data_IF_624652649746
#
_entry.id   IF_624652649746
#
_cell.length_a   1.000
_cell.length_b   1.000
_cell.length_c   1.000
_cell.angle_alpha   90.00
_cell.angle_beta   90.00
_cell.angle_gamma   90.00
#
_symmetry.space_group_name_H-M   'P 1'
#
loop_
_entity.id
_entity.type
_entity.pdbx_description
1 polymer ?
#
# COMPACT_ATOMS: atom_id res chain seq x y z
N UNK A 1 -1.29 -11.08 -14.94
CA UNK A 1 -1.11 -9.95 -14.06
C UNK A 1 0.16 -9.06 -14.29
N UNK A 2 -0.14 -7.45 -14.36
CA UNK A 2 1.06 -6.72 -14.91
C UNK A 2 2.12 -7.46 -13.63
N UNK A 3 3.63 -7.42 -13.84
CA UNK A 3 4.61 -7.61 -12.65
C UNK A 3 5.50 -6.40 -12.83
N UNK A 4 6.05 -6.53 -11.46
CA UNK A 4 7.03 -4.94 -10.75
C UNK A 4 7.85 -5.15 -10.48
N UNK A 5 9.30 -5.44 -10.94
CA UNK A 5 10.39 -5.35 -10.32
C UNK A 5 11.02 -4.67 -9.55
N UNK A 6 11.56 -5.34 -8.04
CA UNK A 6 11.68 -4.56 -7.08
C UNK A 6 13.54 -4.56 -6.99
N UNK A 7 13.95 -3.60 -7.44
CA UNK A 7 15.16 -3.17 -7.54
C UNK A 7 15.92 -2.20 -6.76
N UNK A 8 17.11 -2.77 -5.58
CA UNK A 8 17.41 -2.45 -4.23
C UNK A 8 18.78 -1.62 -4.65
N UNK A 9 19.81 -2.26 -5.63
CA UNK A 9 21.15 -1.66 -5.31
C UNK A 9 21.70 -1.44 -6.87
N UNK A 10 21.82 -2.54 -7.81
CA UNK A 10 22.25 -3.19 -8.92
C UNK A 10 21.36 -2.37 -10.07
N UNK A 11 21.78 -1.38 -10.58
CA UNK A 11 20.98 -1.12 -11.60
C UNK A 11 20.90 -1.96 -13.12
N UNK A 12 22.10 -2.60 -12.95
CA UNK A 12 21.98 -3.56 -14.23
C UNK A 12 20.59 -4.71 -13.88
N UNK A 13 20.53 -5.07 -13.17
CA UNK A 13 19.21 -5.27 -13.05
C UNK A 13 18.07 -4.84 -13.13
N UNK A 14 17.81 -3.34 -13.55
CA UNK A 14 16.90 -3.35 -13.42
C UNK A 14 16.77 -2.78 -15.05
N UNK A 15 17.87 -2.74 -15.79
CA UNK A 15 17.96 -3.10 -17.21
C UNK A 15 17.82 -4.14 -17.83
N UNK A 16 18.17 -5.33 -17.08
CA UNK A 16 17.88 -6.46 -17.48
C UNK A 16 16.30 -7.10 -17.08
N UNK A 17 15.58 -6.54 -16.01
CA UNK A 17 14.45 -6.68 -15.84
C UNK A 17 13.64 -6.01 -17.24
N UNK A 18 13.81 -4.75 -17.40
CA UNK A 18 13.35 -4.10 -18.87
C UNK A 18 13.56 -4.93 -19.98
N UNK A 19 14.78 -5.44 -20.51
CA UNK A 19 15.05 -6.41 -21.22
C UNK A 19 13.84 -7.71 -21.12
N UNK A 20 13.89 -8.33 -20.08
CA UNK A 20 12.95 -9.10 -20.34
C UNK A 20 11.48 -8.83 -20.15
N UNK A 21 11.11 -7.82 -20.22
CA UNK A 21 9.66 -7.49 -20.54
C UNK A 21 8.96 -7.15 -19.08
N UNK A 22 9.33 -6.80 -17.99
CA UNK A 22 8.64 -6.23 -16.91
C UNK A 22 8.05 -4.71 -17.37
N UNK A 23 6.47 -5.18 -16.63
CA UNK A 23 5.30 -3.97 -16.83
C UNK A 23 5.38 -2.86 -15.77
N UNK A 24 6.43 -3.18 -14.87
CA UNK A 24 7.01 -1.59 -13.98
C UNK A 24 8.56 -1.86 -12.97
N UNK A 25 8.91 -1.12 -13.01
CA UNK A 25 10.00 -0.83 -12.24
C UNK A 25 9.68 -0.11 -10.92
N UNK A 26 10.70 -0.40 -9.41
CA UNK A 26 10.56 0.25 -8.33
C UNK A 26 12.39 0.17 -8.04
N UNK A 27 12.60 1.52 -8.09
CA UNK A 27 13.49 1.89 -7.23
C UNK A 27 13.58 2.55 -6.33
N UNK A 28 15.16 2.12 -5.02
CA UNK A 28 15.07 3.01 -4.08
C UNK A 28 16.12 4.09 -3.96
N UNK A 29 15.75 5.25 -3.94
CA UNK A 29 16.42 6.70 -3.92
C UNK A 29 17.70 6.43 -3.18
N UNK A 30 17.60 5.97 -2.18
CA UNK A 30 18.70 5.52 -0.89
C UNK A 30 19.87 5.16 -1.24
N UNK A 31 19.91 4.26 -2.33
CA UNK A 31 20.83 3.32 -2.76
C UNK A 31 20.76 3.42 -4.34
N UNK A 32 20.42 3.78 -5.43
CA UNK A 32 20.57 3.87 -6.72
C UNK A 32 20.25 5.83 -7.32
N UNK A 33 21.03 6.02 -6.25
CA UNK A 33 20.79 7.91 -6.24
C UNK A 33 22.44 8.43 -7.56
N UNK A 34 22.93 7.52 -8.36
CA UNK A 34 24.17 7.92 -9.16
C UNK A 34 23.56 8.36 -10.37
N UNK A 35 23.63 9.91 -11.00
CA UNK A 35 23.12 10.20 -11.67
C UNK A 35 23.09 9.47 -13.31
N UNK A 36 24.49 8.96 -13.34
CA UNK A 36 24.41 8.69 -14.82
C UNK A 36 23.82 7.28 -15.15
N UNK A 37 23.49 6.05 -13.64
CA UNK A 37 22.80 4.89 -13.65
C UNK A 37 21.53 5.25 -13.85
N UNK A 38 20.87 6.43 -12.92
CA UNK A 38 19.52 6.46 -13.10
C UNK A 38 19.12 7.33 -14.43
N UNK A 39 19.96 7.80 -15.31
CA UNK A 39 19.73 7.96 -16.66
C UNK A 39 19.49 7.03 -17.52
N UNK A 40 20.51 5.78 -17.25
CA UNK A 40 20.62 4.65 -17.91
C UNK A 40 19.73 3.69 -17.74
N UNK A 41 18.70 3.80 -16.59
CA UNK A 41 17.23 3.15 -16.28
C UNK A 41 15.85 3.65 -16.90
N UNK A 42 16.14 5.33 -16.70
CA UNK A 42 14.84 6.02 -17.70
C UNK A 42 15.05 6.17 -18.45
N UNK A 43 16.13 5.96 -19.51
CA UNK A 43 16.17 6.18 -21.16
C UNK A 43 15.19 4.70 -21.04
N UNK A 44 16.01 3.26 -20.83
CA UNK A 44 15.73 2.00 -21.05
C UNK A 44 13.98 1.90 -20.94
N UNK A 45 13.73 2.49 -19.39
CA UNK A 45 12.31 2.23 -19.48
C UNK A 45 11.62 3.32 -20.04
N UNK A 46 11.41 4.16 -20.70
CA UNK A 46 10.93 5.50 -21.67
C UNK A 46 10.57 4.57 -22.56
N UNK A 47 11.77 4.23 -23.59
CA UNK A 47 11.87 3.49 -24.73
C UNK A 47 10.68 2.43 -24.45
N UNK A 48 10.71 1.74 -23.45
CA UNK A 48 9.40 0.27 -23.66
C UNK A 48 8.22 0.98 -22.73
N UNK A 49 8.11 2.41 -22.49
CA UNK A 49 6.85 2.92 -21.72
C UNK A 49 6.76 2.14 -20.87
N UNK A 50 7.45 1.77 -19.80
CA UNK A 50 7.46 1.21 -18.29
C UNK A 50 7.78 2.27 -17.32
N UNK A 51 6.62 2.30 -16.76
CA UNK A 51 6.59 2.95 -15.34
C UNK A 51 7.61 2.98 -14.22
N UNK A 52 8.19 3.93 -13.73
CA UNK A 52 8.77 3.71 -12.24
C UNK A 52 7.97 3.98 -11.13
N UNK A 53 8.28 3.38 -10.28
CA UNK A 53 8.20 3.70 -8.70
C UNK A 53 9.02 4.08 -7.96
N UNK A 54 9.08 5.57 -7.48
CA UNK A 54 10.40 5.76 -6.76
C UNK A 54 9.62 5.48 -5.05
N UNK A 55 10.55 4.70 -4.64
CA UNK A 55 9.80 3.81 -3.60
C UNK A 55 11.29 4.38 -2.37
N UNK A 56 10.84 5.26 -1.04
CA UNK A 56 11.40 5.43 -0.25
C UNK A 56 11.14 5.08 1.40
N UNK A 57 11.96 4.09 1.81
CA UNK A 57 11.79 3.96 3.16
C UNK A 57 12.52 4.17 3.97
N UNK A 58 11.30 4.84 5.39
CA UNK A 58 12.56 5.47 6.28
C UNK A 58 13.68 4.57 7.32
N UNK A 59 13.81 3.44 7.03
CA UNK A 59 14.82 2.40 7.16
C UNK A 59 16.32 2.35 6.24
N UNK A 60 15.57 3.12 4.89
CA UNK A 60 17.03 3.15 4.11
C UNK A 60 17.22 4.93 3.62
N UNK A 61 17.08 6.12 4.56
CA UNK A 61 17.13 7.09 4.39
C UNK A 61 19.13 7.33 5.30
N UNK A 62 19.21 7.99 3.99
CA UNK A 62 21.59 8.77 4.46
C UNK A 62 20.86 9.65 6.07
N UNK A 63 22.07 9.30 6.58
CA UNK A 63 21.84 10.06 8.11
C UNK A 63 21.70 11.34 7.53
N UNK A 64 21.15 12.55 8.44
CA UNK A 64 20.95 13.79 8.50
C UNK A 64 22.14 14.25 9.23
N UNK A 65 22.56 15.59 8.52
CA UNK A 65 23.45 16.46 9.61
C UNK A 65 22.31 17.29 10.04
N UNK A 66 20.98 17.52 9.24
CA UNK A 66 20.13 18.43 10.35
C UNK A 66 19.30 17.99 11.02
N UNK A 67 19.41 18.43 12.72
CA UNK A 67 18.42 17.79 13.62
C UNK A 67 16.94 17.63 13.43
N UNK A 68 16.79 19.03 13.54
CA UNK A 68 15.55 19.81 12.76
C UNK A 68 14.18 18.97 12.08
N UNK A 69 15.05 18.40 11.09
CA UNK A 69 14.19 17.97 9.96
C UNK A 69 13.76 16.73 10.97
N UNK A 70 12.13 16.25 10.10
CA UNK A 70 11.45 15.23 10.84
C UNK A 70 12.19 14.08 9.85
N UNK A 71 11.64 12.84 9.98
CA UNK A 71 11.51 11.84 9.05
C UNK A 71 10.59 11.78 8.28
N UNK A 72 9.66 12.38 8.22
CA UNK A 72 8.63 12.48 7.61
C UNK A 72 8.95 13.28 5.86
N UNK A 73 9.73 14.43 6.79
CA UNK A 73 10.34 15.63 5.95
C UNK A 73 11.47 15.05 5.19
N UNK A 74 12.41 14.09 5.81
CA UNK A 74 13.35 13.79 4.79
C UNK A 74 13.05 12.50 4.10
N UNK A 75 11.96 11.95 4.08
CA UNK A 75 11.36 11.10 3.37
C UNK A 75 11.00 11.77 1.62
N UNK A 76 10.02 12.75 2.40
CA UNK A 76 9.32 13.50 1.60
C UNK A 76 10.61 14.24 0.33
N UNK A 77 11.40 14.74 0.95
CA UNK A 77 13.26 15.19 0.31
C UNK A 77 13.61 14.42 -0.55
N UNK A 78 13.85 13.21 -0.37
CA UNK A 78 14.44 12.23 -0.99
C UNK A 78 13.81 11.97 -2.02
N UNK A 79 12.02 11.81 -1.81
CA UNK A 79 11.78 11.76 -3.17
C UNK A 79 11.50 12.23 -4.52
N UNK A 80 11.47 13.67 -3.78
CA UNK A 80 11.47 15.18 -4.37
C UNK A 80 12.23 15.03 -5.50
N UNK A 81 13.65 14.73 -4.80
CA UNK A 81 14.74 15.05 -5.12
C UNK A 81 15.24 14.18 -6.31
N UNK A 82 14.70 12.88 -6.47
CA UNK A 82 14.71 11.97 -7.06
C UNK A 82 13.17 11.82 -8.36
N UNK A 83 12.15 12.76 -7.99
CA UNK A 83 11.48 13.03 -9.37
C UNK A 83 11.87 14.18 -9.47
N UNK A 84 12.34 14.86 -9.56
CA UNK A 84 13.13 16.29 -10.24
C UNK A 84 14.00 15.38 -11.34
N UNK A 85 14.91 14.73 -10.95
CA UNK A 85 16.33 13.79 -10.95
C UNK A 85 15.18 13.43 -12.99
N UNK A 86 13.93 12.35 -12.74
CA UNK A 86 13.63 11.94 -13.87
C UNK A 86 13.20 12.83 -14.61
N UNK A 87 12.45 13.88 -14.03
CA UNK A 87 12.12 14.86 -14.79
C UNK A 87 12.66 15.93 -15.64
N UNK A 88 14.20 16.03 -15.18
CA UNK A 88 15.29 16.33 -15.95
C UNK A 88 15.42 15.79 -17.27
N UNK A 89 15.32 14.15 -17.24
CA UNK A 89 15.74 13.42 -18.13
C UNK A 89 14.20 12.84 -19.02
N UNK A 90 13.02 13.97 -19.09
CA UNK A 90 12.08 13.85 -19.50
C UNK A 90 10.98 12.64 -19.24
N UNK A 91 11.15 12.22 -18.33
CA UNK A 91 10.98 11.31 -17.97
C UNK A 91 9.65 11.42 -16.86
N UNK A 92 7.98 11.06 -17.01
CA UNK A 92 7.27 11.27 -16.49
C UNK A 92 6.48 10.29 -16.10
N UNK A 93 6.69 9.03 -16.10
CA UNK A 93 5.77 7.38 -16.05
C UNK A 93 6.05 7.39 -14.68
N UNK A 94 6.03 8.09 -13.70
CA UNK A 94 6.14 7.83 -12.37
C UNK A 94 4.87 7.71 -11.31
N UNK A 95 5.13 7.06 -10.43
CA UNK A 95 4.58 6.73 -9.16
C UNK A 95 5.26 6.86 -7.74
N UNK A 96 4.83 7.25 -6.82
CA UNK A 96 5.73 7.36 -5.36
C UNK A 96 5.40 6.77 -4.40
N UNK A 97 6.15 5.97 -3.77
CA UNK A 97 5.71 5.61 -2.25
C UNK A 97 6.97 5.83 -1.12
N UNK A 98 6.05 6.59 0.06
CA UNK A 98 6.75 6.91 1.54
C UNK A 98 6.46 6.08 2.36
N UNK A 99 7.49 5.30 2.70
CA UNK A 99 6.78 4.07 3.61
C UNK A 99 7.49 4.22 5.12
N UNK A 100 7.24 4.05 6.25
CA UNK A 100 7.78 3.98 7.87
C UNK A 100 6.96 3.03 8.46
N UNK A 101 7.48 2.75 9.16
CA UNK A 101 7.44 1.50 10.60
C UNK A 101 6.36 2.05 10.89
N UNK A 102 5.92 3.30 11.83
CA UNK A 102 5.03 4.25 12.55
C UNK A 102 3.62 4.57 11.46
N UNK A 103 2.54 4.97 12.16
CA UNK A 103 1.60 4.86 11.45
C UNK A 103 1.51 6.70 11.11
N UNK A 104 1.98 7.56 12.56
CA UNK A 104 1.82 9.02 12.50
C UNK A 104 2.87 9.31 11.26
N UNK A 105 4.53 9.12 11.24
CA UNK A 105 5.63 9.62 10.31
C UNK A 105 4.46 9.37 8.62
N UNK A 106 4.30 8.08 8.50
CA UNK A 106 3.85 7.59 7.10
C UNK A 106 2.60 8.33 6.60
N UNK A 107 1.91 8.74 7.94
CA UNK A 107 0.81 9.76 7.44
C UNK A 107 1.05 11.07 6.93
N UNK A 108 2.09 12.44 7.76
CA UNK A 108 2.40 13.20 7.72
C UNK A 108 3.38 12.73 6.42
N UNK A 109 4.22 12.26 6.03
CA UNK A 109 5.02 12.35 4.71
C UNK A 109 4.14 11.63 3.56
N UNK A 110 3.06 11.46 3.96
CA UNK A 110 1.99 11.08 2.58
C UNK A 110 1.17 12.67 2.29
N UNK A 111 0.48 13.31 3.22
CA UNK A 111 -0.04 14.46 3.61
C UNK A 111 1.12 15.21 2.92
N UNK A 112 1.92 15.88 3.03
CA UNK A 112 3.17 16.46 2.87
C UNK A 112 3.67 16.40 1.37
N UNK A 113 3.41 15.19 0.66
CA UNK A 113 3.81 15.10 -0.75
C UNK A 113 3.05 15.26 -1.72
N UNK A 114 1.69 14.73 -1.18
CA UNK A 114 0.24 15.05 -1.64
C UNK A 114 -0.10 16.43 -2.40
N UNK A 115 0.09 17.24 -2.19
CA UNK A 115 -0.02 18.41 -2.22
C UNK A 115 1.20 19.16 -2.80
N UNK A 116 2.68 18.42 -3.53
CA UNK A 116 3.27 18.71 -4.03
C UNK A 116 3.76 18.10 -5.31
N UNK A 117 3.56 17.00 -5.85
CA UNK A 117 3.67 16.19 -6.96
C UNK A 117 1.91 15.62 -7.89
N UNK A 118 2.08 15.83 -8.96
CA UNK A 118 0.75 15.04 -9.79
C UNK A 118 0.75 13.75 -10.02
N UNK A 119 1.73 13.22 -9.44
CA UNK A 119 1.99 11.29 -9.43
C UNK A 119 1.40 10.45 -8.77
N UNK A 120 0.65 9.78 -8.94
CA UNK A 120 0.33 8.68 -7.98
C UNK A 120 0.80 7.85 -6.88
N UNK A 121 0.13 8.30 -6.09
CA UNK A 121 0.98 7.22 -4.46
C UNK A 121 0.82 6.25 -4.33
N UNK A 122 1.41 4.97 -4.10
CA UNK A 122 1.02 3.86 -3.56
C UNK A 122 1.79 3.67 -2.28
N UNK A 123 0.52 3.36 -1.39
CA UNK A 123 0.40 3.59 0.36
C UNK A 123 0.73 2.31 0.67
N UNK A 124 1.11 2.32 1.50
CA UNK A 124 1.31 1.53 2.60
C UNK A 124 2.03 1.48 4.12
N UNK A 125 1.56 0.18 4.83
CA UNK A 125 3.02 0.43 6.23
C UNK A 125 3.65 -0.18 5.81
N UNK A 126 4.72 -0.05 5.31
CA UNK A 126 6.04 -1.45 5.96
C UNK A 126 5.98 -2.24 7.03
N UNK A 127 6.60 -2.93 7.07
CA UNK A 127 7.03 -3.91 8.72
C UNK A 127 6.39 -3.99 9.27
N UNK A 128 4.55 -3.82 8.84
CA UNK A 128 3.54 -4.03 10.05
C UNK A 128 3.31 -5.54 10.71
N UNK A 129 4.40 -6.34 10.80
CA UNK A 129 4.20 -7.70 11.47
C UNK A 129 3.57 -8.48 11.22
N UNK A 130 2.90 -9.84 12.02
CA UNK A 130 2.19 -10.62 11.76
C UNK A 130 0.53 -10.29 11.59
N UNK A 131 -0.18 -11.11 11.23
CA UNK A 131 -1.20 -10.57 10.64
C UNK A 131 -2.21 -9.97 12.11
N UNK A 132 -2.52 -10.62 13.02
CA UNK A 132 -3.12 -9.98 14.16
C UNK A 132 -2.75 -8.51 14.57
N UNK A 133 -1.58 -8.14 14.29
CA UNK A 133 -0.97 -6.60 14.99
C UNK A 133 -0.74 -6.28 13.45
N UNK A 134 -0.63 -6.72 12.54
CA UNK A 134 -0.23 -5.96 11.18
C UNK A 134 -0.75 -5.65 10.49
N UNK A 135 -2.49 -6.18 10.32
CA UNK A 135 -3.77 -5.52 10.27
C UNK A 135 -3.86 -4.30 11.02
N UNK A 136 -4.26 -4.24 12.14
CA UNK A 136 -4.27 -3.61 12.67
C UNK A 136 -3.30 -1.50 12.71
N UNK A 137 -2.38 -1.98 12.51
CA UNK A 137 -1.21 -1.35 12.25
C UNK A 137 -1.71 -1.01 10.46
N UNK A 138 -1.72 -1.51 9.64
CA UNK A 138 -2.51 -1.53 7.81
C UNK A 138 -3.37 -0.36 8.02
N UNK A 139 -4.34 -1.21 8.54
CA UNK A 139 -5.77 -0.78 8.43
C UNK A 139 -5.88 0.94 8.94
N UNK A 140 -5.39 1.25 10.06
CA UNK A 140 -4.84 2.74 11.55
C UNK A 140 -4.35 3.30 9.93
N UNK A 141 -3.10 3.40 9.43
CA UNK A 141 -2.45 4.09 8.40
C UNK A 141 -3.08 4.38 7.05
N UNK A 142 -3.36 3.27 6.54
CA UNK A 142 -4.11 3.24 4.82
C UNK A 142 -5.24 3.71 5.23
N UNK A 143 -6.31 3.10 5.57
CA UNK A 143 -7.59 3.39 5.93
C UNK A 143 -7.74 5.20 6.56
N UNK A 144 -6.55 6.13 7.00
CA UNK A 144 -6.68 7.24 7.26
C UNK A 144 -6.83 8.20 5.92
N UNK A 145 -5.19 7.37 5.18
CA UNK A 145 -5.14 8.28 4.20
C UNK A 145 -5.84 7.92 3.11
N UNK A 146 -6.54 6.66 2.85
CA UNK A 146 -7.38 6.98 2.05
C UNK A 146 -8.99 8.04 2.00
N UNK A 147 -9.20 7.92 3.14
CA UNK A 147 -10.18 8.38 4.11
C UNK A 147 -10.30 9.89 3.68
N UNK A 148 -9.01 10.63 3.58
CA UNK A 148 -8.29 11.98 3.12
C UNK A 148 -8.21 12.15 1.96
N UNK A 149 -8.32 10.89 0.89
CA UNK A 149 -8.73 11.06 -0.74
C UNK A 149 -6.79 10.98 -1.13
N UNK A 150 -5.68 10.21 -0.03
CA UNK A 150 -4.48 10.32 -0.96
C UNK A 150 -4.27 8.78 -1.14
N UNK A 151 -4.22 8.37 -1.77
CA UNK A 151 -3.80 7.13 -2.77
C UNK A 151 -4.22 6.54 -4.22
N UNK A 152 -3.51 5.80 -4.52
CA UNK A 152 -4.26 5.24 -5.74
C UNK A 152 -3.86 3.80 -6.12
N UNK A 153 -2.99 2.90 -5.14
CA UNK A 153 -2.88 2.15 -4.76
C UNK A 153 -2.39 1.76 -3.61
N UNK A 154 -2.89 0.55 -2.97
CA UNK A 154 -2.07 0.05 -2.14
C UNK A 154 -1.34 -1.42 -1.72
N UNK A 155 -0.10 -1.27 -1.08
CA UNK A 155 0.22 -2.43 -0.24
C UNK A 155 -0.19 -2.54 1.15
N UNK A 156 -0.65 -3.91 1.83
CA UNK A 156 -0.58 -4.30 3.14
C UNK A 156 1.08 -5.12 3.44
N UNK A 157 1.47 -5.41 4.42
CA UNK A 157 2.92 -5.25 4.50
C UNK A 157 3.05 -6.68 5.65
N UNK A 158 2.04 -7.95 5.60
CA UNK A 158 2.33 -8.66 6.77
C UNK A 158 3.40 -9.93 6.60
N UNK A 159 4.16 -9.72 7.84
CA UNK A 159 5.04 -11.13 8.09
C UNK A 159 4.30 -12.42 7.88
N UNK A 160 3.48 -12.94 6.80
CA UNK A 160 2.43 -14.12 6.74
C UNK A 160 2.47 -14.89 5.24
N UNK A 161 1.90 -15.63 4.62
CA UNK A 161 1.77 -15.53 2.86
C UNK A 161 0.77 -14.59 2.19
N UNK A 162 1.26 -14.21 1.60
CA UNK A 162 0.86 -12.81 0.47
C UNK A 162 -0.50 -12.59 0.47
N UNK A 163 -1.32 -14.01 0.29
CA UNK A 163 -2.94 -13.74 0.26
C UNK A 163 -3.43 -12.90 1.59
N UNK A 164 -2.60 -13.16 2.71
CA UNK A 164 -3.39 -12.58 3.54
C UNK A 164 -3.10 -11.23 3.48
N UNK A 165 -1.97 -10.29 2.84
CA UNK A 165 -2.30 -9.45 2.43
C UNK A 165 -3.13 -8.42 1.82
N UNK A 166 -3.37 -9.66 0.45
CA UNK A 166 -4.57 -9.85 -0.56
C UNK A 166 -5.89 -9.18 0.04
N UNK A 167 -6.34 -10.67 0.80
CA UNK A 167 -7.30 -10.60 1.53
C UNK A 167 -7.33 -9.07 2.48
N UNK A 168 -6.47 -8.70 3.41
CA UNK A 168 -6.40 -7.35 3.86
C UNK A 168 -6.55 -6.33 3.49
N UNK A 169 -6.22 -6.29 2.26
CA UNK A 169 -5.99 -4.61 1.46
C UNK A 169 -7.33 -4.62 0.82
N UNK A 170 -8.34 -5.82 0.13
CA UNK A 170 -9.81 -5.97 0.21
C UNK A 170 -10.68 -5.40 1.05
N UNK A 171 -10.45 -6.11 2.51
CA UNK A 171 -11.43 -5.72 3.31
C UNK A 171 -11.10 -4.48 3.68
N UNK A 172 -9.65 -3.63 3.72
CA UNK A 172 -9.81 -2.10 4.02
C UNK A 172 -10.25 -1.31 2.79
N UNK A 173 -10.33 -1.69 1.66
CA UNK A 173 -11.67 -1.21 0.35
C UNK A 173 -12.51 -1.32 1.23
N UNK A 174 -13.15 -2.42 1.16
CA UNK A 174 -14.49 -2.61 1.18
C UNK A 174 -15.07 -1.77 2.26
N UNK A 175 -14.32 -1.91 3.31
CA UNK A 175 -14.99 -1.58 4.71
C UNK A 175 -15.16 0.49 4.65
N UNK A 176 -14.23 0.93 3.62
CA UNK A 176 -14.47 2.50 3.13
C UNK A 176 -15.37 2.41 1.78
N UNK A 177 -15.78 1.66 1.48
CA UNK A 177 -16.63 1.53 0.53
C UNK A 177 -16.09 2.02 -0.85
N UNK A 178 -14.85 1.61 -1.21
CA UNK A 178 -13.70 2.74 -2.23
C UNK A 178 -14.07 0.98 -3.13
N UNK A 179 -13.91 0.09 -2.75
CA UNK A 179 -14.12 -1.50 -3.76
C UNK A 179 -15.31 -2.28 -3.13
N UNK A 180 -15.72 -3.29 -4.13
CA UNK A 180 -16.69 -4.19 -3.96
C UNK A 180 -15.57 -5.72 -4.65
N UNK A 181 -15.55 -6.53 -3.35
CA UNK A 181 -14.66 -7.58 -3.90
C UNK A 181 -15.22 -8.59 -2.89
N UNK A 182 -15.57 -9.81 -3.44
CA UNK A 182 -16.14 -10.79 -2.60
C UNK A 182 -17.53 -10.68 -1.28
N UNK A 183 -17.84 -11.16 -0.85
CA UNK A 183 -19.09 -11.31 -0.21
C UNK A 183 -18.54 -10.33 0.96
N UNK A 184 -19.49 -9.28 1.58
CA UNK A 184 -19.66 -8.46 3.35
C UNK A 184 -20.45 -9.57 4.50
N UNK A 185 -19.72 -9.98 5.39
CA UNK A 185 -20.80 -10.41 6.50
C UNK A 185 -20.77 -9.42 7.65
N UNK A 186 -21.80 -8.82 8.04
CA UNK A 186 -22.58 -8.31 8.77
C UNK A 186 -22.38 -9.04 10.11
N UNK A 187 -22.70 -9.19 10.94
CA UNK A 187 -23.12 -10.09 11.86
C UNK A 187 -22.91 -9.14 12.96
N UNK A 188 -24.23 -9.21 14.34
CA UNK A 188 -24.07 -8.17 15.76
C UNK A 188 -23.07 -9.34 16.56
N UNK A 189 -22.37 -8.74 17.37
CA UNK A 189 -21.86 -9.24 18.29
C UNK A 189 -22.51 -9.87 19.87
N UNK A 190 -22.17 -10.76 20.16
CA UNK A 190 -23.05 -11.47 20.85
C UNK A 190 -23.53 -10.90 22.40
N UNK A 191 -24.53 -10.98 22.75
CA UNK A 191 -24.88 -10.52 24.10
C UNK A 191 -25.96 -11.03 24.85
N UNK A 192 -26.35 -10.84 26.03
CA UNK A 192 -27.52 -11.47 26.79
C UNK A 192 -29.01 -11.44 25.62
N UNK A 193 -29.05 -10.80 25.55
CA UNK A 193 -30.73 -10.99 24.30
C UNK A 193 -30.21 -11.84 23.27
N UNK A 194 -29.26 -12.98 23.18
CA UNK A 194 -29.05 -14.03 21.91
C UNK A 194 -29.82 -14.83 22.12
N UNK A 195 -30.58 -15.48 21.23
CA UNK A 195 -31.50 -16.60 21.06
C UNK A 195 -30.69 -18.01 20.84
N UNK A 196 -29.53 -17.38 19.62
CA UNK A 196 -28.77 -18.82 19.01
C UNK A 196 -27.26 -18.55 19.58
N UNK A 197 -26.55 -19.13 19.31
CA UNK A 197 -24.90 -18.95 19.30
C UNK A 197 -24.57 -18.46 18.34
N UNK A 198 -24.43 -17.03 18.08
CA UNK A 198 -24.02 -16.21 17.04
C UNK A 198 -23.13 -16.48 16.78
N UNK A 199 -21.95 -16.87 17.32
CA UNK A 199 -20.52 -17.18 17.09
C UNK A 199 -20.30 -17.84 16.44
N UNK A 200 -21.16 -19.20 16.92
CA UNK A 200 -20.58 -20.26 15.45
C UNK A 200 -21.20 -20.13 14.91
N UNK A 201 -22.31 -19.83 14.48
CA UNK A 201 -23.67 -19.57 13.48
C UNK A 201 -22.80 -18.74 12.17
N UNK A 202 -21.99 -17.44 12.78
CA UNK A 202 -21.23 -16.39 11.91
C UNK A 202 -19.89 -16.59 11.34
N UNK A 203 -18.97 -17.79 12.33
CA UNK A 203 -18.53 -18.76 11.55
C UNK A 203 -18.55 -19.74 10.41
N UNK A 204 -19.40 -20.01 10.60
CA UNK A 204 -19.88 -20.95 9.77
C UNK A 204 -20.18 -20.81 8.21
N UNK A 205 -21.04 -19.07 8.62
CA UNK A 205 -21.52 -18.84 7.27
C UNK A 205 -20.28 -17.79 6.64
N UNK A 206 -19.23 -17.36 7.63
CA UNK A 206 -18.00 -16.85 7.22
C UNK A 206 -16.87 -18.05 6.05
N UNK A 207 -17.12 -19.20 6.52
CA UNK A 207 -16.34 -20.00 6.03
C UNK A 207 -16.92 -20.37 4.76
N UNK A 208 -18.43 -20.39 4.29
CA UNK A 208 -19.30 -20.69 3.19
C UNK A 208 -18.95 -19.45 2.25
N UNK A 209 -18.38 -17.94 2.79
CA UNK A 209 -18.84 -16.88 2.07
C UNK A 209 -17.57 -16.73 1.79
N UNK A 210 -16.42 -17.07 1.95
CA UNK A 210 -15.03 -17.04 1.48
C UNK A 210 -14.91 -18.07 0.14
N UNK A 211 -15.90 -18.81 -0.30
CA UNK A 211 -15.60 -19.37 -1.56
C UNK A 211 -16.50 -18.71 -2.75
N UNK A 212 -17.14 -17.81 -2.02
CA UNK A 212 -17.97 -17.28 -3.36
C UNK A 212 -17.46 -15.51 -3.55
N UNK A 213 -17.39 -15.44 -4.70
CA UNK A 213 -16.40 -14.49 -5.37
C UNK A 213 -17.92 -12.75 -5.81
N UNK A 214 -18.98 -13.07 -5.68
CA UNK A 214 -20.03 -12.00 -5.62
C UNK A 214 -20.01 -11.29 -4.44
N UNK A 215 -20.42 -9.99 -4.84
CA UNK A 215 -20.08 -8.60 -4.23
C UNK A 215 -21.62 -8.49 -3.06
N UNK A 216 -21.99 -9.59 -2.23
CA UNK A 216 -23.40 -9.70 -1.64
C UNK A 216 -22.90 -9.23 0.13
N UNK A 217 -23.95 -8.77 0.25
CA UNK A 217 -24.29 -8.42 1.69
C UNK A 217 -24.85 -9.39 2.66
N UNK A 218 -24.39 -10.38 3.54
CA UNK A 218 -24.89 -11.17 4.47
C UNK A 218 -25.30 -10.82 5.84
N UNK A 219 -26.61 -10.72 6.39
CA UNK A 219 -26.48 -10.86 7.82
C UNK A 219 -26.58 -11.69 8.57
N UNK A 220 -25.95 -11.48 9.99
CA UNK A 220 -26.33 -12.79 10.83
C UNK A 220 -26.17 -12.43 12.20
N UNK A 221 -27.70 -12.40 12.70
CA UNK A 221 -28.21 -11.60 13.84
C UNK A 221 -28.60 -12.52 15.04
N UNK A 222 -28.31 -12.89 16.13
CA UNK A 222 -28.73 -13.15 17.31
C UNK A 222 -29.92 -13.36 17.87
N UNK A 223 -30.31 -11.97 17.28
CA UNK A 223 -32.26 -11.72 18.04
C UNK A 223 -32.94 -10.22 17.25
N UNK A 224 -34.29 -10.74 17.84
CA UNK A 224 -35.23 -9.84 17.05
C UNK A 224 -34.71 -8.25 16.74
N UNK A 225 -33.85 -7.77 17.81
CA UNK A 225 -34.09 -6.24 17.95
C UNK A 225 -33.12 -5.70 17.02
N UNK A 226 -32.10 -6.27 16.92
CA UNK A 226 -31.52 -5.52 15.78
C UNK A 226 -31.36 -6.26 14.22
N UNK A 227 -32.08 -7.66 14.08
CA UNK A 227 -32.29 -9.01 13.28
C UNK A 227 -33.16 -8.06 12.13
N UNK A 228 -34.15 -7.75 11.95
CA UNK A 228 -34.98 -7.24 10.79
C UNK A 228 -34.27 -5.95 9.88
N UNK A 229 -33.77 -5.25 10.95
CA UNK A 229 -33.39 -3.65 10.29
C UNK A 229 -31.77 -3.53 9.32
#
# INVERSE_FOLDING_TARGET
IPIIADIHFDYRLALMALEAGVDGLRLNPGNISEPKRVRAIAQAAKERNVPIRIGVNAGSLPKTANPKLTIAQRMVDAALEQIRLLESLDFDLIKVSLKAFDVPTTIEAYQSIAEKIPYPLHIGITEAGTPRTGIIRSVAGISTLLYMGIGDTIRVSLTAHPREEVIAGYEILKSLNLRQHGPILASCPSCGRAEVDIVKLAETVEEQLIKINKPIKVAVMGCVVNGPG
#
